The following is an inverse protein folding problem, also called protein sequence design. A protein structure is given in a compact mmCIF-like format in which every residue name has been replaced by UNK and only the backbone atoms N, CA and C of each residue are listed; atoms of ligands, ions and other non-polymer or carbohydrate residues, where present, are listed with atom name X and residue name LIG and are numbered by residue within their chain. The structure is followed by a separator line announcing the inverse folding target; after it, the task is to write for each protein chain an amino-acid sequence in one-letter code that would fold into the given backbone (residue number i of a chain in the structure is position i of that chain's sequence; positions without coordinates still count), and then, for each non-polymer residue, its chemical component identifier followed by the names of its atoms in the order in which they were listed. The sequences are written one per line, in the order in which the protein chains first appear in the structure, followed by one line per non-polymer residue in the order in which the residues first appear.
data_IF_967130681549
#
_entry.id   IF_967130681549
#
_cell.length_a   1.000
_cell.length_b   1.000
_cell.length_c   1.000
_cell.angle_alpha   90.00
_cell.angle_beta   90.00
_cell.angle_gamma   90.00
#
_symmetry.space_group_name_H-M   'P 1'
#
loop_
_entity.id
_entity.type
_entity.pdbx_description
1 polymer ?
#
# COMPACT_ATOMS: atom_id res chain seq x y z
N UNK A 1 59.24 -26.82 -69.08
CA UNK A 1 58.20 -27.00 -68.47
C UNK A 1 57.34 -27.19 -66.98
N UNK A 2 57.69 -26.06 -66.22
CA UNK A 2 57.80 -26.10 -64.49
C UNK A 2 56.26 -25.71 -64.48
N UNK A 3 55.83 -26.79 -63.08
CA UNK A 3 54.77 -26.64 -62.85
C UNK A 3 55.13 -25.60 -61.50
N UNK A 4 53.78 -24.82 -61.38
CA UNK A 4 53.65 -23.99 -59.96
C UNK A 4 52.74 -24.39 -59.20
N UNK A 5 53.32 -24.87 -58.15
CA UNK A 5 52.45 -25.30 -56.74
C UNK A 5 51.61 -23.99 -56.27
N UNK A 6 50.73 -23.34 -55.66
CA UNK A 6 50.17 -22.25 -55.07
C UNK A 6 49.74 -23.23 -53.35
N UNK A 7 49.91 -23.03 -53.13
CA UNK A 7 49.32 -23.23 -51.22
C UNK A 7 47.71 -22.89 -50.76
N UNK A 8 47.19 -23.54 -50.89
CA UNK A 8 46.31 -23.38 -49.56
C UNK A 8 46.55 -23.08 -48.54
N UNK A 9 46.10 -21.63 -48.20
CA UNK A 9 46.44 -21.56 -46.67
C UNK A 9 46.21 -20.77 -46.38
N UNK A 10 44.61 -20.09 -45.59
CA UNK A 10 43.84 -19.12 -45.04
C UNK A 10 42.76 -18.78 -45.23
N UNK A 11 42.27 -19.80 -44.76
CA UNK A 11 40.62 -19.60 -44.93
C UNK A 11 40.05 -20.38 -43.39
N UNK A 12 39.90 -19.45 -42.02
CA UNK A 12 39.75 -20.20 -41.06
C UNK A 12 39.88 -19.63 -39.91
N UNK A 13 40.06 -18.47 -39.86
CA UNK A 13 39.94 -17.87 -38.82
C UNK A 13 39.35 -16.29 -38.16
N UNK A 14 38.60 -16.55 -38.76
CA UNK A 14 37.64 -15.03 -38.46
C UNK A 14 35.94 -15.64 -38.15
N UNK A 15 35.93 -16.85 -38.00
CA UNK A 15 34.25 -16.95 -37.24
C UNK A 15 34.38 -17.43 -36.00
N UNK A 16 35.75 -17.05 -35.34
CA UNK A 16 35.09 -17.06 -34.10
C UNK A 16 34.91 -16.35 -32.57
N UNK A 17 35.43 -15.44 -33.07
CA UNK A 17 35.63 -14.03 -32.25
C UNK A 17 34.18 -13.07 -32.43
N UNK A 18 33.69 -13.07 -33.34
CA UNK A 18 32.01 -12.59 -33.08
C UNK A 18 30.66 -13.08 -32.26
N UNK A 19 31.01 -14.94 -32.31
CA UNK A 19 29.72 -15.58 -31.14
C UNK A 19 30.36 -15.09 -29.42
N UNK A 20 31.53 -14.67 -29.11
CA UNK A 20 31.47 -14.71 -27.96
C UNK A 20 31.67 -13.37 -27.77
N UNK A 21 31.54 -12.21 -28.62
CA UNK A 21 31.48 -10.77 -28.12
C UNK A 21 29.98 -10.56 -28.00
N UNK A 22 28.95 -11.09 -28.53
CA UNK A 22 27.79 -11.24 -28.45
C UNK A 22 27.17 -11.56 -27.09
N UNK A 23 27.78 -12.83 -26.73
CA UNK A 23 27.26 -13.69 -25.40
C UNK A 23 27.93 -12.85 -24.27
N UNK A 24 29.11 -11.97 -24.69
CA UNK A 24 29.28 -11.44 -23.28
C UNK A 24 28.78 -9.89 -23.15
N UNK A 25 28.63 -9.17 -24.06
CA UNK A 25 27.11 -8.66 -23.87
C UNK A 25 26.03 -8.70 -23.50
N UNK A 26 25.12 -9.72 -24.05
CA UNK A 26 24.21 -10.15 -23.64
C UNK A 26 24.08 -10.73 -22.11
N UNK A 27 25.67 -11.09 -21.43
CA UNK A 27 25.35 -11.36 -20.30
C UNK A 27 25.76 -10.43 -19.37
N UNK A 28 26.74 -9.62 -20.09
CA UNK A 28 26.67 -8.08 -19.15
C UNK A 28 25.55 -7.53 -19.00
N UNK A 29 24.52 -7.24 -19.88
CA UNK A 29 23.19 -6.38 -19.80
C UNK A 29 22.45 -7.52 -18.61
N UNK A 30 21.98 -8.23 -18.75
CA UNK A 30 21.21 -9.13 -17.86
C UNK A 30 22.20 -9.23 -16.80
N UNK A 31 23.24 -9.24 -16.05
CA UNK A 31 23.69 -9.12 -14.80
C UNK A 31 23.74 -7.67 -14.50
N UNK A 32 23.79 -6.27 -15.08
CA UNK A 32 23.09 -5.38 -15.06
C UNK A 32 21.75 -4.84 -14.53
N UNK A 33 21.30 -5.18 -15.39
CA UNK A 33 19.88 -5.08 -15.57
C UNK A 33 19.20 -6.08 -14.09
N UNK A 34 19.76 -7.18 -13.91
CA UNK A 34 19.56 -7.34 -12.88
C UNK A 34 20.18 -7.00 -11.40
N UNK A 35 21.00 -6.19 -11.05
CA UNK A 35 21.77 -5.04 -10.26
C UNK A 35 21.25 -4.83 -10.18
N UNK A 36 21.08 -3.43 -11.49
CA UNK A 36 20.09 -2.29 -10.97
C UNK A 36 18.23 -3.18 -10.44
N UNK A 37 17.76 -3.62 -10.52
CA UNK A 37 16.64 -4.78 -10.13
C UNK A 37 16.52 -4.84 -8.78
N UNK A 38 17.95 -4.97 -7.81
CA UNK A 38 17.80 -5.52 -7.00
C UNK A 38 18.37 -4.59 -6.03
N UNK A 39 19.30 -3.61 -7.00
CA UNK A 39 19.54 -1.73 -5.83
C UNK A 39 17.90 -1.11 -5.96
N UNK A 40 17.23 -1.21 -6.71
CA UNK A 40 15.63 -0.39 -6.84
C UNK A 40 14.58 -1.45 -5.14
N UNK A 41 15.14 -2.28 -5.73
CA UNK A 41 14.35 -3.18 -4.35
C UNK A 41 14.83 -3.03 -3.01
N UNK A 42 16.03 -2.89 -2.89
CA UNK A 42 16.41 -2.98 -1.65
C UNK A 42 15.93 -1.26 -0.77
N UNK A 43 16.25 -0.39 -2.38
CA UNK A 43 16.12 1.06 -1.81
C UNK A 43 14.84 1.76 -1.53
N UNK A 44 13.74 0.89 -2.10
CA UNK A 44 12.34 1.12 -1.99
C UNK A 44 11.94 0.43 -0.65
N UNK A 45 12.68 -0.88 -0.13
CA UNK A 45 12.35 -1.25 1.14
C UNK A 45 13.00 -0.41 2.54
N UNK A 46 13.89 0.37 2.17
CA UNK A 46 14.62 1.48 3.31
C UNK A 46 13.97 2.62 3.16
N UNK A 47 13.06 2.94 2.26
CA UNK A 47 12.05 4.21 2.52
C UNK A 47 10.86 3.74 3.06
N UNK A 48 10.12 2.55 2.95
CA UNK A 48 9.00 2.11 3.93
C UNK A 48 9.44 1.20 5.38
N UNK A 49 8.49 1.35 6.36
CA UNK A 49 8.43 1.01 7.83
C UNK A 49 7.38 0.04 7.30
N UNK A 50 7.59 -1.45 8.22
CA UNK A 50 6.49 -2.36 7.82
C UNK A 50 6.46 -2.58 9.62
N UNK A 51 5.03 -3.06 9.63
CA UNK A 51 4.31 -3.25 10.84
C UNK A 51 2.99 -4.31 11.03
N UNK A 52 3.80 -4.85 12.01
CA UNK A 52 2.85 -6.27 12.14
C UNK A 52 1.91 -5.81 13.08
N UNK A 53 0.62 -5.76 12.53
CA UNK A 53 -0.49 -5.25 13.10
C UNK A 53 -1.16 -6.15 14.22
N UNK A 54 -0.56 -7.78 14.86
CA UNK A 54 -0.85 -8.48 15.24
C UNK A 54 -0.08 -8.15 16.29
N UNK A 55 0.85 -8.08 16.64
CA UNK A 55 2.10 -7.41 17.35
C UNK A 55 1.89 -6.45 17.99
N UNK A 56 1.40 -5.06 17.56
CA UNK A 56 1.15 -4.11 17.63
C UNK A 56 -0.05 -3.98 18.46
N UNK A 57 -0.81 -4.56 18.09
CA UNK A 57 -2.12 -5.07 19.21
C UNK A 57 -2.07 -5.41 20.78
N UNK A 58 -0.99 -6.44 20.07
CA UNK A 58 -0.55 -7.73 21.57
C UNK A 58 0.07 -7.15 22.66
N UNK A 59 0.88 -5.90 21.89
CA UNK A 59 1.66 -4.95 22.70
C UNK A 59 2.18 -3.60 22.30
N UNK A 60 0.95 -2.80 22.58
CA UNK A 60 1.29 -1.56 21.89
C UNK A 60 2.30 -0.24 22.57
N UNK A 61 2.89 -0.95 23.64
CA UNK A 61 3.67 -0.24 24.45
C UNK A 61 4.89 -0.33 23.76
N UNK A 62 5.34 -1.01 22.89
CA UNK A 62 6.86 -1.43 22.06
C UNK A 62 6.77 -0.40 20.86
N UNK A 63 5.80 0.82 20.83
CA UNK A 63 5.62 1.63 19.47
C UNK A 63 5.47 2.77 20.13
N UNK A 64 6.22 4.08 19.58
CA UNK A 64 6.26 5.84 19.89
C UNK A 64 4.62 5.99 19.71
N UNK A 65 3.87 5.24 20.54
CA UNK A 65 2.55 6.21 20.61
C UNK A 65 2.70 7.32 21.48
N UNK A 66 2.23 8.55 21.13
CA UNK A 66 1.84 9.83 22.18
C UNK A 66 0.23 9.97 22.41
N UNK A 67 -0.03 10.40 23.35
CA UNK A 67 -1.57 11.23 24.03
C UNK A 67 -1.84 11.95 23.35
N UNK A 68 -2.86 11.92 22.45
CA UNK A 68 -3.50 12.72 21.14
C UNK A 68 -4.24 13.68 21.99
N UNK A 69 -5.21 12.47 22.89
CA UNK A 69 -6.54 13.15 23.66
C UNK A 69 -6.60 12.04 24.77
N UNK A 70 -7.35 12.92 25.96
CA UNK A 70 -7.62 11.65 26.93
C UNK A 70 -8.31 10.61 26.03
N UNK A 71 -7.68 9.68 27.13
CA UNK A 71 -7.98 8.19 26.57
C UNK A 71 -7.73 7.41 24.75
N UNK A 72 -7.23 8.50 24.13
CA UNK A 72 -6.58 8.28 22.63
C UNK A 72 -5.61 8.24 22.48
N UNK A 73 -4.64 7.60 21.77
CA UNK A 73 -3.05 7.51 21.41
C UNK A 73 -2.81 7.39 20.25
N UNK A 74 -2.28 8.26 19.78
CA UNK A 74 -1.76 8.27 18.34
C UNK A 74 0.03 7.89 17.97
N UNK A 75 0.05 7.10 16.48
CA UNK A 75 1.46 6.75 16.50
C UNK A 75 1.35 7.53 14.92
N UNK A 76 2.18 8.43 14.48
CA UNK A 76 2.73 9.07 13.36
C UNK A 76 3.53 7.79 12.45
N UNK A 77 2.74 7.54 11.60
CA UNK A 77 3.92 6.32 10.78
C UNK A 77 4.27 7.30 9.39
N UNK A 78 3.85 8.29 8.98
CA UNK A 78 4.16 9.49 7.79
C UNK A 78 3.93 10.76 7.44
N UNK A 79 4.57 11.80 7.38
CA UNK A 79 4.06 13.03 7.57
C UNK A 79 4.13 13.20 8.64
N UNK A 80 3.16 14.51 9.14
CA UNK A 80 3.40 15.39 10.34
C UNK A 80 1.94 15.48 11.07
N UNK A 81 1.78 15.31 12.49
CA UNK A 81 0.17 15.32 13.09
C UNK A 81 -0.76 16.48 12.64
N UNK A 82 0.18 17.60 12.58
CA UNK A 82 -0.75 19.13 11.64
C UNK A 82 -0.45 19.18 10.04
N UNK A 83 -0.28 18.39 9.22
CA UNK A 83 -0.27 18.14 8.10
C UNK A 83 -0.97 16.84 7.68
N UNK A 84 -0.60 16.56 6.10
CA UNK A 84 -0.77 15.33 5.75
C UNK A 84 -0.03 14.25 5.94
N UNK A 85 -1.23 13.01 6.90
CA UNK A 85 0.05 12.11 7.34
C UNK A 85 -1.05 10.85 7.26
N UNK A 86 -0.28 9.40 7.68
CA UNK A 86 -0.53 8.14 8.21
C UNK A 86 -0.49 8.09 9.42
N UNK A 87 -1.61 7.81 10.20
CA UNK A 87 -1.14 7.29 11.70
C UNK A 87 -1.80 5.95 11.97
N UNK A 88 -1.47 5.36 13.08
CA UNK A 88 -2.63 4.49 13.90
C UNK A 88 -3.20 5.06 15.32
N UNK A 89 -4.29 5.04 15.30
CA UNK A 89 -5.18 5.58 16.47
C UNK A 89 -5.72 4.40 17.74
N UNK A 90 -5.34 4.49 18.50
CA UNK A 90 -5.50 3.27 19.73
C UNK A 90 -6.38 4.18 20.74
N UNK A 91 -7.76 3.76 21.08
CA UNK A 91 -8.74 3.95 21.81
C UNK A 91 -8.33 3.18 23.63
N UNK A 92 -7.93 3.56 24.47
CA UNK A 92 -6.99 3.00 25.11
C UNK A 92 -8.33 2.22 26.53
N UNK A 93 -9.40 2.75 25.82
CA UNK A 93 -10.52 2.66 27.10
C UNK A 93 -11.82 2.48 25.75
N UNK A 94 -12.91 1.92 26.31
CA UNK A 94 -13.89 1.83 25.73
C UNK A 94 -14.69 2.44 25.81
N UNK A 95 -15.86 2.86 24.63
CA UNK A 95 -16.67 3.98 24.75
C UNK A 95 -15.86 5.42 24.24
N UNK A 96 -15.40 5.29 23.56
CA UNK A 96 -14.08 6.32 22.98
C UNK A 96 -14.77 7.59 22.38
N UNK A 97 -14.76 8.58 22.37
CA UNK A 97 -15.25 9.49 21.38
C UNK A 97 -14.08 10.49 20.71
N UNK A 98 -14.68 11.89 19.34
CA UNK A 98 -13.96 12.44 19.12
C UNK A 98 -15.30 13.51 18.56
N UNK A 99 -15.06 14.98 19.08
CA UNK A 99 -16.08 15.84 19.18
C UNK A 99 -15.75 16.03 17.47
N UNK A 100 -17.41 17.08 17.20
CA UNK A 100 -17.75 17.04 15.78
C UNK A 100 -16.43 18.09 15.29
N UNK A 101 -15.69 17.34 14.04
CA UNK A 101 -14.81 18.01 13.24
C UNK A 101 -15.07 18.06 11.69
N UNK A 102 -14.53 19.04 11.03
CA UNK A 102 -14.42 18.84 9.66
C UNK A 102 -13.67 18.54 8.94
N UNK A 103 -13.94 18.02 7.47
CA UNK A 103 -12.72 17.66 6.27
C UNK A 103 -13.05 18.65 5.35
N UNK A 104 -11.39 18.78 5.71
CA UNK A 104 -11.76 20.17 3.94
C UNK A 104 -10.79 19.27 2.54
N UNK A 105 -10.41 18.13 2.94
CA UNK A 105 -10.09 16.77 2.08
C UNK A 105 -10.41 15.85 2.94
N UNK A 106 -10.22 14.45 2.12
CA UNK A 106 -10.37 12.94 2.25
C UNK A 106 -10.08 12.50 3.77
N UNK A 107 -10.49 11.86 4.18
CA UNK A 107 -10.28 11.02 5.21
C UNK A 107 -10.35 9.52 4.55
N UNK A 108 -9.38 8.73 5.52
CA UNK A 108 -9.57 7.73 4.95
C UNK A 108 -9.59 6.72 6.42
N UNK A 109 -9.99 5.75 7.19
CA UNK A 109 -9.85 4.92 8.17
C UNK A 109 -10.25 3.83 7.79
N UNK A 110 -9.55 2.35 8.22
CA UNK A 110 -9.80 1.60 8.44
C UNK A 110 -9.47 0.78 9.88
N UNK A 111 -10.58 -0.21 10.44
CA UNK A 111 -10.47 -0.47 11.72
C UNK A 111 -9.61 -1.73 11.83
N UNK A 112 -8.47 -2.24 12.56
CA UNK A 112 -7.37 -3.12 12.10
C UNK A 112 -8.15 -3.99 13.58
N UNK A 113 -9.08 -3.28 14.90
CA UNK A 113 -9.40 -4.04 15.75
C UNK A 113 -10.30 -3.43 16.56
N UNK A 114 -11.62 -3.82 16.94
CA UNK A 114 -12.59 -3.03 18.02
C UNK A 114 -13.72 -2.77 16.95
N UNK A 115 -13.88 -1.25 17.21
CA UNK A 115 -15.47 -0.43 16.75
C UNK A 115 -15.17 0.72 16.27
N UNK A 116 -15.71 1.96 15.13
CA UNK A 116 -16.00 2.76 15.34
C UNK A 116 -17.38 3.39 14.85
N UNK A 117 -17.63 4.35 15.76
CA UNK A 117 -19.16 4.78 15.09
C UNK A 117 -19.26 6.03 15.14
N UNK A 118 -20.18 6.52 14.03
CA UNK A 118 -20.73 7.85 13.84
C UNK A 118 -21.98 7.91 13.78
N UNK A 119 -22.34 8.94 13.29
CA UNK A 119 -23.74 8.99 12.86
C UNK A 119 -24.43 8.29 11.55
N UNK A 120 -23.36 7.86 10.83
CA UNK A 120 -23.41 7.56 9.40
C UNK A 120 -23.19 6.00 9.12
N UNK A 121 -22.89 5.39 10.54
CA UNK A 121 -23.21 3.88 11.26
C UNK A 121 -21.77 3.19 11.80
N UNK A 122 -21.56 2.20 12.03
CA UNK A 122 -20.89 1.23 12.97
C UNK A 122 -19.64 0.47 12.00
N UNK A 123 -18.72 0.49 11.67
CA UNK A 123 -17.49 0.32 11.57
C UNK A 123 -16.73 -0.63 12.67
N UNK A 124 -16.98 -1.73 12.53
CA UNK A 124 -16.08 -2.88 12.85
C UNK A 124 -14.71 -3.65 12.20
N UNK A 125 -14.15 -4.18 12.94
CA UNK A 125 -12.87 -4.94 12.22
C UNK A 125 -13.01 -5.07 11.40
N UNK A 126 -12.28 -4.85 9.94
CA UNK A 126 -12.41 -4.77 8.52
C UNK A 126 -12.80 -3.62 7.70
N UNK A 127 -13.38 -2.63 8.58
CA UNK A 127 -14.19 -2.12 8.07
C UNK A 127 -13.21 -0.71 7.16
N UNK A 128 -13.56 -0.70 6.00
CA UNK A 128 -12.66 1.06 5.54
C UNK A 128 -13.59 1.58 4.82
N UNK A 129 -13.55 2.83 5.65
CA UNK A 129 -14.44 3.62 4.81
C UNK A 129 -13.83 5.70 4.64
N UNK A 130 -14.04 6.18 4.15
CA UNK A 130 -13.81 7.43 3.30
C UNK A 130 -14.57 8.35 3.46
N UNK A 131 -14.49 9.71 4.47
CA UNK A 131 -15.32 10.72 4.76
C UNK A 131 -14.99 11.34 3.11
N UNK A 132 -15.57 12.18 2.22
CA UNK A 132 -15.09 13.23 1.47
C UNK A 132 -14.85 14.48 1.89
N UNK A 133 -14.00 15.38 0.61
CA UNK A 133 -14.15 16.78 1.23
C UNK A 133 -15.38 17.13 1.35
N UNK A 134 -15.11 18.33 2.42
CA UNK A 134 -16.29 19.21 3.08
C UNK A 134 -17.18 18.49 3.87
N UNK A 135 -17.13 17.32 3.86
CA UNK A 135 -17.75 16.07 5.37
C UNK A 135 -17.32 16.40 6.67
N UNK A 136 -18.07 15.81 7.63
CA UNK A 136 -17.70 16.15 9.18
C UNK A 136 -18.28 15.42 9.74
N UNK A 137 -17.96 14.59 10.62
CA UNK A 137 -18.32 14.13 11.33
C UNK A 137 -17.92 14.04 13.15
N UNK A 138 -18.84 13.46 14.22
CA UNK A 138 -18.45 13.08 15.60
C UNK A 138 -18.42 11.99 15.60
N UNK A 139 -17.22 11.03 16.46
CA UNK A 139 -16.73 9.63 16.45
C UNK A 139 -17.75 9.55 17.81
N UNK A 140 -18.57 8.47 18.21
CA UNK A 140 -18.95 7.90 19.29
C UNK A 140 -18.50 6.49 19.49
N UNK A 141 -18.55 5.70 20.89
CA UNK A 141 -18.79 4.51 21.13
C UNK A 141 -17.31 3.86 20.35
N UNK A 142 -16.14 4.15 20.34
CA UNK A 142 -14.95 3.65 19.91
C UNK A 142 -14.41 3.23 20.68
N UNK A 143 -13.82 1.73 20.14
CA UNK A 143 -12.74 1.07 20.67
C UNK A 143 -11.96 0.11 19.83
N UNK A 144 -10.56 0.02 20.27
CA UNK A 144 -9.48 -0.50 19.40
C UNK A 144 -8.33 0.26 18.60
N UNK A 145 -8.32 -0.51 17.84
CA UNK A 145 -6.77 0.28 16.38
C UNK A 145 -7.38 0.41 15.36
N UNK A 146 -7.00 1.96 14.71
CA UNK A 146 -7.35 2.20 13.35
C UNK A 146 -6.24 2.48 12.73
N UNK A 147 -6.16 2.62 11.61
CA UNK A 147 -5.47 3.21 10.45
C UNK A 147 -6.17 4.26 9.65
N UNK A 148 -5.21 5.54 9.92
CA UNK A 148 -5.81 6.73 9.29
C UNK A 148 -5.23 7.66 8.56
N UNK A 149 -5.76 7.87 7.01
CA UNK A 149 -5.05 8.82 6.62
C UNK A 149 -5.52 10.12 6.11
N UNK A 150 -4.90 11.24 6.58
CA UNK A 150 -5.37 12.44 6.33
C UNK A 150 -4.86 13.15 5.37
N UNK A 151 -5.31 12.97 4.19
CA UNK A 151 -4.82 13.98 3.03
C UNK A 151 -5.17 15.96 3.73
N UNK A 152 -6.02 16.10 4.52
CA UNK A 152 -5.56 17.34 4.97
C UNK A 152 -6.14 16.81 6.65
N UNK A 153 -5.37 17.81 7.72
CA UNK A 153 -5.84 17.27 8.85
C UNK A 153 -7.47 17.82 9.46
N UNK A 154 -7.78 17.34 10.68
CA UNK A 154 -9.58 17.34 11.05
C UNK A 154 -9.52 18.86 11.54
N UNK A 155 -10.46 19.45 11.20
CA UNK A 155 -10.64 21.06 11.60
C UNK A 155 -11.87 21.08 12.60
N UNK A 156 -11.45 21.63 14.07
CA UNK A 156 -12.47 20.99 15.26
C UNK A 156 -13.02 22.80 15.02
N UNK A 157 -12.52 23.71 14.40
CA UNK A 157 -13.21 25.27 14.09
C UNK A 157 -14.02 25.80 13.50
N UNK A 158 -14.53 24.58 11.98
CA UNK A 158 -15.00 25.13 10.90
C UNK A 158 -15.79 24.15 10.67
N UNK A 159 -16.83 23.86 11.73
CA UNK A 159 -17.78 23.00 11.51
C UNK A 159 -19.16 23.57 11.15
N UNK A 160 -19.28 24.39 11.10
CA UNK A 160 -20.10 24.99 10.16
C UNK A 160 -20.21 25.39 8.51
N UNK A 161 -18.93 24.57 7.99
CA UNK A 161 -18.47 24.27 6.63
C UNK A 161 -19.26 22.76 6.12
N UNK A 162 -19.72 21.67 7.44
CA UNK A 162 -19.51 20.54 7.24
C UNK A 162 -21.06 20.54 5.84
N UNK A 163 -21.02 19.93 4.92
CA UNK A 163 -22.09 19.77 3.95
C UNK A 163 -22.41 18.67 4.22
N UNK A 164 -24.14 18.06 3.66
CA UNK A 164 -24.51 16.63 3.59
C UNK A 164 -23.60 15.95 2.32
N UNK A 165 -23.29 14.03 2.87
CA UNK A 165 -22.43 13.34 2.30
C UNK A 165 -22.59 12.44 2.64
N UNK A 166 -21.92 11.00 1.49
CA UNK A 166 -22.19 9.74 2.14
C UNK A 166 -20.68 9.44 1.99
N UNK A 167 -20.27 8.92 2.95
CA UNK A 167 -19.04 8.30 3.21
C UNK A 167 -19.19 7.16 1.73
N UNK A 168 -17.81 6.76 1.39
CA UNK A 168 -17.75 5.20 0.65
C UNK A 168 -17.20 4.27 2.08
N UNK A 169 -17.72 3.21 1.59
CA UNK A 169 -17.54 2.08 3.10
C UNK A 169 -17.70 0.65 1.87
N UNK A 170 -16.76 -0.09 2.37
CA UNK A 170 -16.30 -1.49 1.92
C UNK A 170 -15.72 -2.10 3.08
N UNK A 171 -16.93 -3.41 3.56
CA UNK A 171 -16.04 -4.44 4.37
C UNK A 171 -15.16 -5.06 3.52
N UNK A 172 -13.94 -4.61 4.16
CA UNK A 172 -12.58 -5.76 3.50
C UNK A 172 -12.58 -7.35 3.88
N UNK A 173 -13.51 -7.96 5.17
CA UNK A 173 -13.54 -8.37 5.47
C UNK A 173 -14.79 -9.94 5.15
N UNK A 174 -15.45 -9.57 4.08
CA UNK A 174 -16.61 -10.03 3.58
C UNK A 174 -15.92 -11.15 2.98
N UNK A 175 -16.38 -12.37 2.55
CA UNK A 175 -16.00 -13.64 1.76
C UNK A 175 -16.58 -12.92 0.45
N UNK A 176 -17.58 -12.22 0.28
CA UNK A 176 -17.92 -11.70 -1.12
C UNK A 176 -17.53 -10.78 -1.20
N UNK A 177 -16.37 -10.34 -1.01
CA UNK A 177 -16.15 -8.72 -1.70
C UNK A 177 -16.10 -8.91 -3.48
N UNK A 178 -15.13 -9.62 -4.01
CA UNK A 178 -15.28 -9.66 -5.12
C UNK A 178 -16.43 -9.62 -5.96
N UNK A 179 -17.89 -10.61 -5.34
CA UNK A 179 -19.43 -10.34 -5.83
C UNK A 179 -19.44 -9.15 -5.54
N UNK A 180 -19.12 -8.23 -4.96
CA UNK A 180 -20.04 -7.05 -4.37
C UNK A 180 -19.45 -5.91 -4.80
N UNK A 181 -17.67 -5.85 -5.16
CA UNK A 181 -17.22 -4.91 -5.97
C UNK A 181 -16.99 -5.30 -7.30
N UNK A 182 -16.93 -4.26 -8.28
CA UNK A 182 -15.81 -4.89 -9.96
C UNK A 182 -14.83 -4.54 -9.79
N UNK A 183 -14.36 -5.40 -9.61
CA UNK A 183 -13.20 -5.87 -10.06
C UNK A 183 -12.73 -5.88 -11.45
N UNK A 184 -11.77 -4.67 -11.94
CA UNK A 184 -11.33 -5.11 -13.01
C UNK A 184 -9.69 -5.84 -13.45
N UNK A 185 -9.32 -6.57 -14.79
CA UNK A 185 -8.74 -7.04 -15.21
C UNK A 185 -6.96 -5.86 -15.36
N UNK A 186 -6.08 -5.85 -14.12
CA UNK A 186 -4.90 -5.06 -14.91
C UNK A 186 -4.20 -5.90 -15.56
N UNK A 187 -3.84 -7.01 -15.59
CA UNK A 187 -2.98 -8.13 -16.12
C UNK A 187 -2.99 -9.33 -16.29
N UNK A 188 -2.20 -10.47 -16.08
CA UNK A 188 -2.50 -12.12 -16.54
C UNK A 188 -2.70 -12.40 -14.63
N UNK A 189 -3.76 -12.83 -14.18
CA UNK A 189 -3.77 -12.92 -12.50
C UNK A 189 -4.13 -11.90 -11.88
N UNK A 190 -3.70 -10.53 -11.79
CA UNK A 190 -4.20 -9.30 -11.02
C UNK A 190 -5.18 -9.03 -11.36
N UNK A 191 -5.98 -8.64 -10.62
CA UNK A 191 -7.84 -8.06 -10.36
C UNK A 191 -7.04 -6.54 -9.55
N UNK A 192 -7.94 -5.86 -10.01
CA UNK A 192 -8.09 -4.38 -9.01
C UNK A 192 -9.38 -3.84 -8.61
N UNK A 193 -9.53 -3.32 -8.23
CA UNK A 193 -10.76 -2.75 -7.87
C UNK A 193 -10.32 -0.93 -7.14
N UNK A 194 -10.57 0.20 -8.06
CA UNK A 194 -10.56 1.46 -7.64
C UNK A 194 -11.84 1.79 -6.85
N UNK A 195 -11.22 2.42 -5.70
CA UNK A 195 -12.21 3.02 -4.64
C UNK A 195 -12.86 4.34 -4.93
N UNK A 196 -13.85 4.45 -5.29
CA UNK A 196 -14.49 5.49 -6.32
C UNK A 196 -14.57 6.66 -5.45
N UNK A 197 -13.48 7.47 -5.06
CA UNK A 197 -13.26 9.10 -4.45
C UNK A 197 -13.39 9.80 -5.15
N UNK A 198 -13.54 10.84 -4.07
CA UNK A 198 -13.66 12.39 -4.97
C UNK A 198 -11.93 12.79 -5.44
N UNK A 199 -11.62 13.07 -6.72
CA UNK A 199 -10.21 13.15 -7.26
C UNK A 199 -9.94 14.34 -6.57
N UNK A 200 -10.74 14.99 -6.47
CA UNK A 200 -10.21 16.62 -5.39
C UNK A 200 -9.94 16.21 -4.18
N UNK A 201 -10.57 15.45 -3.53
CA UNK A 201 -10.20 14.83 -2.10
C UNK A 201 -8.34 14.90 -1.65
N UNK A 202 -7.58 15.01 -2.91
CA UNK A 202 -6.24 14.31 -2.70
C UNK A 202 -5.77 12.91 -2.10
N UNK A 203 -6.58 11.97 -2.18
CA UNK A 203 -6.55 10.31 -1.93
C UNK A 203 -6.88 9.74 -3.13
N UNK A 204 -5.94 8.39 -3.04
CA UNK A 204 -6.60 7.67 -3.99
C UNK A 204 -6.68 5.68 -2.95
N UNK A 205 -7.91 5.00 -3.59
CA UNK A 205 -7.17 3.77 -2.98
C UNK A 205 -7.41 2.73 -3.89
N UNK A 206 -7.22 1.67 -3.72
CA UNK A 206 -7.05 0.44 -4.41
C UNK A 206 -7.16 -0.75 -3.47
N UNK A 207 -8.27 -1.65 -4.21
CA UNK A 207 -7.85 -3.29 -3.70
C UNK A 207 -7.43 -3.77 -4.77
N UNK A 208 -6.48 -4.89 -4.63
CA UNK A 208 -5.29 -5.30 -5.65
C UNK A 208 -5.70 -7.30 -5.30
N UNK A 209 -5.88 -7.49 -5.56
CA UNK A 209 -6.23 -9.04 -5.67
C UNK A 209 -5.14 -9.45 -6.88
N UNK A 210 -3.68 -10.71 -6.34
CA UNK A 210 -3.11 -11.35 -7.39
C UNK A 210 -3.26 -12.56 -6.89
N UNK A 211 -3.51 -13.21 -8.11
CA UNK A 211 -2.97 -14.82 -8.04
C UNK A 211 -1.94 -15.43 -8.80
N UNK A 212 -1.23 -14.75 -9.23
CA UNK A 212 -0.16 -15.01 -9.94
C UNK A 212 1.32 -14.44 -9.15
N UNK A 213 2.57 -14.92 -9.84
CA UNK A 213 4.18 -14.77 -9.39
C UNK A 213 4.10 -13.43 -10.12
N UNK A 214 2.95 -12.81 -11.38
CA UNK A 214 3.47 -11.39 -11.97
C UNK A 214 3.53 -10.62 -11.57
N UNK A 215 4.40 -9.49 -11.49
CA UNK A 215 4.46 -8.29 -10.38
C UNK A 215 3.75 -7.41 -11.12
N UNK A 216 2.58 -6.75 -10.09
CA UNK A 216 1.81 -5.63 -10.08
C UNK A 216 2.60 -4.66 -10.05
N UNK A 217 3.00 -3.33 -10.24
CA UNK A 217 3.67 -2.19 -9.86
C UNK A 217 2.34 -0.96 -9.30
N UNK A 218 2.35 -1.02 -8.43
CA UNK A 218 1.82 0.31 -7.50
C UNK A 218 2.65 1.14 -7.13
N UNK A 219 1.89 2.39 -7.18
CA UNK A 219 2.50 3.67 -7.07
C UNK A 219 1.66 3.84 -5.34
N UNK A 220 2.19 4.43 -4.21
CA UNK A 220 1.40 4.58 -3.09
C UNK A 220 2.21 4.51 -1.73
N UNK A 221 0.99 5.11 -0.73
CA UNK A 221 1.68 5.91 0.72
C UNK A 221 1.77 4.60 1.56
N UNK A 222 0.94 3.50 1.31
CA UNK A 222 0.99 2.46 2.37
C UNK A 222 0.32 1.21 1.48
N UNK A 223 0.84 -0.46 1.77
CA UNK A 223 -0.03 -1.51 1.16
C UNK A 223 -0.31 -2.43 2.49
N UNK A 224 -1.39 -2.12 2.83
CA UNK A 224 -2.01 -4.09 3.50
C UNK A 224 -2.55 -4.92 3.36
N UNK A 225 -1.83 -5.87 3.68
CA UNK A 225 -2.34 -7.57 3.32
C UNK A 225 -3.66 -7.16 3.89
N UNK A 226 -4.53 -7.56 3.09
CA UNK A 226 -5.98 -8.59 3.98
C UNK A 226 -5.86 -9.90 3.93
N UNK A 227 -5.50 -10.46 3.11
CA UNK A 227 -5.80 -11.93 2.62
C UNK A 227 -4.48 -12.61 2.20
N UNK A 228 -4.72 -13.52 2.51
CA UNK A 228 -2.96 -14.81 1.72
C UNK A 228 -1.74 -13.87 2.87
N UNK A 229 -0.89 -14.45 1.23
CA UNK A 229 0.71 -13.78 1.28
C UNK A 229 1.11 -12.92 0.02
N UNK A 230 1.49 -11.87 0.37
CA UNK A 230 1.50 -11.04 -0.75
C UNK A 230 3.37 -11.13 -0.73
N UNK A 231 3.95 -11.36 -1.97
CA UNK A 231 5.17 -10.44 -2.36
C UNK A 231 5.38 -9.07 -2.59
N UNK A 232 6.41 -8.22 -1.55
CA UNK A 232 6.13 -7.02 -1.47
C UNK A 232 7.85 -6.65 -1.76
N UNK A 233 8.06 -5.83 -3.00
CA UNK A 233 9.47 -5.28 -3.62
C UNK A 233 10.11 -6.80 -3.04
N UNK A 234 9.75 -8.36 -3.22
CA UNK A 234 10.40 -9.03 -2.84
C UNK A 234 10.74 -9.59 -1.81
N UNK A 235 10.32 -9.65 -0.12
CA UNK A 235 9.52 -10.11 0.73
C UNK A 235 8.53 -10.26 0.74
N UNK A 236 8.15 -11.65 1.43
CA UNK A 236 6.65 -11.76 1.49
C UNK A 236 6.33 -11.21 3.03
N UNK A 237 4.92 -11.12 2.69
CA UNK A 237 4.35 -10.17 3.98
C UNK A 237 2.82 -10.98 4.03
N UNK A 238 2.84 -11.50 5.61
CA UNK A 238 1.29 -12.23 5.75
C UNK A 238 0.14 -11.28 5.96
N UNK A 239 -0.86 -11.90 6.19
CA UNK A 239 -1.96 -11.16 6.75
C UNK A 239 -1.66 -10.90 7.48
N UNK A 240 -2.32 -9.01 7.74
CA UNK A 240 -1.84 -8.06 8.79
C UNK A 240 -0.85 -7.42 9.31
N UNK A 241 -0.22 -7.43 7.53
CA UNK A 241 1.25 -6.96 7.54
C UNK A 241 0.80 -5.21 6.75
N UNK A 242 1.26 -4.50 7.58
CA UNK A 242 1.61 -2.79 7.21
C UNK A 242 2.64 -2.38 6.35
N UNK A 243 2.74 -2.21 5.30
CA UNK A 243 3.70 -1.54 4.22
C UNK A 243 3.28 -0.42 4.37
N UNK A 244 4.40 0.31 4.84
CA UNK A 244 4.18 2.21 4.85
C UNK A 244 5.59 2.93 4.51
N UNK A 245 5.35 3.51 3.17
CA UNK A 245 6.13 5.07 3.25
C UNK A 245 7.05 6.11 4.09
N UNK A 246 7.71 6.11 4.67
CA UNK A 246 8.68 6.68 6.16
C UNK A 246 8.10 8.18 5.54
N UNK A 247 8.16 8.85 4.51
CA UNK A 247 7.67 9.81 4.02
C UNK A 247 6.23 9.97 2.99
N UNK A 248 5.45 10.92 3.35
CA UNK A 248 4.21 11.41 2.46
C UNK A 248 4.93 10.86 1.18
N UNK A 249 6.07 10.99 0.55
CA UNK A 249 6.21 11.20 -0.80
C UNK A 249 5.35 9.34 -0.93
N UNK A 250 5.02 9.48 -2.54
CA UNK A 250 4.68 8.21 -2.93
C UNK A 250 5.47 7.30 -3.71
N UNK A 251 5.56 5.85 -3.07
CA UNK A 251 6.78 5.04 -3.42
C UNK A 251 6.20 3.92 -4.29
N UNK A 252 6.79 3.41 -5.16
CA UNK A 252 6.74 2.29 -5.98
C UNK A 252 6.74 0.90 -5.28
N UNK A 253 5.69 0.39 -4.92
CA UNK A 253 6.07 -1.03 -5.18
C UNK A 253 5.52 -2.12 -5.91
N UNK A 254 6.47 -3.13 -5.58
CA UNK A 254 6.17 -4.35 -7.03
C UNK A 254 5.44 -5.23 -5.92
N UNK A 255 3.72 -5.87 -6.45
CA UNK A 255 3.01 -6.47 -5.59
C UNK A 255 2.61 -7.61 -6.67
N UNK A 256 2.71 -9.01 -6.37
CA UNK A 256 2.65 -10.32 -6.77
C UNK A 256 1.83 -10.83 -5.16
N UNK A 257 1.35 -12.70 -5.96
CA UNK A 257 1.40 -13.34 -4.70
C UNK A 257 2.49 -14.21 -4.88
N UNK A 258 2.18 -15.05 -3.58
CA UNK A 258 3.31 -16.13 -3.27
C UNK A 258 2.97 -17.34 -4.01
N UNK A 259 4.20 -18.25 -3.89
CA UNK A 259 3.78 -19.41 -5.06
C UNK A 259 2.52 -20.55 -3.92
N UNK A 260 1.43 -20.90 -4.79
CA UNK A 260 0.81 -21.55 -4.29
C UNK A 260 -0.48 -21.22 -3.62
N UNK A 261 0.22 -19.45 -3.58
CA UNK A 261 -1.23 -18.76 -2.88
C UNK A 261 -1.73 -17.66 -3.28
N UNK A 262 -2.60 -16.94 -2.80
CA UNK A 262 -3.35 -15.48 -3.28
C UNK A 262 -2.89 -14.26 -2.36
N UNK A 263 -2.80 -12.96 -2.79
CA UNK A 263 -2.99 -11.79 -2.25
C UNK A 263 -3.73 -10.92 -2.55
N UNK A 264 -4.16 -10.02 -1.12
CA UNK A 264 -5.32 -9.36 -1.22
C UNK A 264 -4.67 -8.40 -0.72
N UNK A 265 -4.54 -7.42 -1.34
CA UNK A 265 -3.80 -5.98 -0.48
C UNK A 265 -4.70 -4.76 -0.71
N UNK A 266 -5.00 -4.00 0.23
CA UNK A 266 -5.63 -2.78 0.36
C UNK A 266 -4.10 -1.57 0.22
N UNK A 267 -3.80 -0.66 -0.68
CA UNK A 267 -2.85 0.37 -0.74
C UNK A 267 -4.05 1.63 -1.07
N UNK A 268 -3.25 2.41 -0.49
CA UNK A 268 -3.49 4.15 -0.40
C UNK A 268 -2.41 5.18 -0.60
N UNK A 269 -3.22 6.24 -1.58
CA UNK A 269 -1.67 6.86 -2.32
C UNK A 269 -2.63 8.36 -1.86
N UNK A 270 -2.05 9.23 -1.56
CA UNK A 270 -1.77 11.15 -1.16
C UNK A 270 -1.75 11.56 -3.02
#
# INVERSE_FOLDING_TARGET
MRLFRIPLLAMGLFFSVSFNLHANTVLADNIHSSAIALRDKKSALSKSTTIDLKELIADPKKYDFFTFRPNLEKLILSGAADTQHISILWYTIPNGSVGLHYHSMTESVYTIDGTQTDAKGVYPTGSLYFNPPESGHKITNSTGFFILAYASPPDFSNTDKIKPYTPVQINTADPDLEKNYTFTYSQAGVKVYDVPLDPKGGMSSKIIKSTSLIRYKYLGNYLLVLKGSCNINGKVFDKDMLVVAKTIETQSYSLSATAGDSCLALGLSF
#
